data_IF_339541333551
#
_entry.id   IF_339541333551
#
_cell.length_a   1.000
_cell.length_b   1.000
_cell.length_c   1.000
_cell.angle_alpha   90.00
_cell.angle_beta   90.00
_cell.angle_gamma   90.00
#
_symmetry.space_group_name_H-M   'P 1'
#
loop_
_entity.id
_entity.type
_entity.pdbx_description
1 polymer ?
#
# COMPACT_ATOMS: atom_id res chain seq x y z
N UNK A 1 -19.39 -3.27 -26.00
CA UNK A 1 -18.59 -2.45 -27.05
C UNK A 1 -16.88 -3.10 -26.71
N UNK A 2 -16.52 -3.21 -27.79
CA UNK A 2 -15.10 -4.22 -27.61
C UNK A 2 -14.29 -2.35 -27.29
N UNK A 3 -13.64 -2.90 -26.06
CA UNK A 3 -12.31 -1.63 -26.10
C UNK A 3 -11.03 -2.53 -26.35
N UNK A 4 -10.34 -1.24 -27.26
CA UNK A 4 -9.03 -1.31 -27.43
C UNK A 4 -7.65 -1.39 -25.95
N UNK A 5 -6.87 -2.12 -26.24
CA UNK A 5 -5.72 -2.11 -24.95
C UNK A 5 -4.89 -1.20 -25.31
N UNK A 6 -3.94 -1.39 -24.68
CA UNK A 6 -2.65 -0.29 -24.88
C UNK A 6 -1.59 -1.59 -26.27
N UNK A 7 -1.93 -2.98 -25.86
CA UNK A 7 -1.18 -3.91 -26.68
C UNK A 7 -1.44 -3.86 -28.31
N UNK A 8 -2.90 -3.44 -28.24
CA UNK A 8 -3.45 -3.81 -29.89
C UNK A 8 -4.55 -4.10 -29.58
N UNK A 9 -4.92 -5.32 -28.67
CA UNK A 9 -5.86 -6.48 -28.46
C UNK A 9 -7.41 -5.71 -28.07
N UNK A 10 -8.31 -6.43 -28.64
CA UNK A 10 -9.59 -5.89 -28.38
C UNK A 10 -10.29 -6.77 -27.07
N UNK A 11 -10.89 -6.10 -25.84
CA UNK A 11 -11.71 -6.88 -24.93
C UNK A 11 -13.52 -6.08 -25.00
N UNK A 12 -14.12 -7.47 -24.81
CA UNK A 12 -15.37 -7.70 -25.39
C UNK A 12 -16.07 -7.56 -24.16
N UNK A 13 -15.95 -6.80 -23.03
CA UNK A 13 -16.86 -6.38 -21.81
C UNK A 13 -17.81 -7.41 -21.54
N UNK A 14 -18.84 -7.08 -22.38
CA UNK A 14 -19.78 -8.48 -22.39
C UNK A 14 -19.64 -9.57 -22.63
N UNK A 15 -18.56 -10.46 -23.10
CA UNK A 15 -18.34 -11.86 -23.30
C UNK A 15 -17.66 -12.28 -22.05
N UNK A 16 -16.92 -11.50 -21.11
CA UNK A 16 -16.50 -12.26 -19.76
C UNK A 16 -15.36 -12.96 -20.30
N UNK A 17 -14.69 -12.18 -21.49
CA UNK A 17 -13.21 -12.64 -21.78
C UNK A 17 -12.41 -12.04 -21.17
N UNK A 18 -12.02 -10.68 -20.28
CA UNK A 18 -11.23 -10.59 -19.60
C UNK A 18 -10.97 -11.78 -18.63
N UNK A 19 -11.19 -12.40 -17.92
CA UNK A 19 -11.30 -13.54 -17.15
C UNK A 19 -10.38 -14.57 -17.57
N UNK A 20 -10.37 -14.87 -18.68
CA UNK A 20 -10.43 -16.40 -19.14
C UNK A 20 -9.12 -16.87 -19.44
N UNK A 21 -8.12 -15.56 -20.77
CA UNK A 21 -7.12 -15.50 -20.70
C UNK A 21 -5.56 -15.38 -20.41
N UNK A 22 -4.51 -15.97 -20.29
CA UNK A 22 -3.60 -15.73 -20.04
C UNK A 22 -2.47 -14.74 -20.89
N UNK A 23 -2.63 -13.93 -20.25
CA UNK A 23 -2.00 -12.79 -21.13
C UNK A 23 -0.58 -12.62 -21.32
N UNK A 24 0.31 -12.67 -22.71
CA UNK A 24 1.14 -11.79 -22.21
C UNK A 24 1.92 -10.61 -22.03
N UNK A 25 2.50 -10.72 -20.73
CA UNK A 25 2.63 -9.13 -20.55
C UNK A 25 3.42 -8.34 -21.22
N UNK A 26 2.83 -7.07 -21.63
CA UNK A 26 3.29 -6.33 -22.84
C UNK A 26 4.61 -6.02 -22.29
N UNK A 27 5.97 -5.90 -22.79
CA UNK A 27 7.38 -5.53 -23.44
C UNK A 27 7.29 -4.77 -22.96
N UNK A 28 8.28 -4.27 -21.44
CA UNK A 28 9.02 -2.84 -21.63
C UNK A 28 9.02 -2.64 -19.80
N UNK A 29 9.60 -1.97 -19.18
CA UNK A 29 9.61 -1.54 -17.79
C UNK A 29 8.68 -0.13 -17.85
N UNK A 30 7.44 -0.86 -17.34
CA UNK A 30 6.51 -0.26 -16.54
C UNK A 30 7.18 1.32 -15.96
N UNK A 31 6.75 2.43 -16.41
CA UNK A 31 6.89 4.00 -15.90
C UNK A 31 6.07 4.01 -14.44
N UNK A 32 5.39 2.80 -14.24
CA UNK A 32 4.14 3.30 -13.34
C UNK A 32 4.50 1.69 -11.99
N UNK A 33 4.79 1.86 -11.19
CA UNK A 33 4.57 1.36 -9.92
C UNK A 33 3.36 1.33 -9.63
N UNK A 34 2.77 -0.15 -9.42
CA UNK A 34 1.94 -0.47 -9.32
C UNK A 34 1.67 -1.82 -8.02
N UNK A 35 1.27 -1.52 -7.23
CA UNK A 35 1.15 -2.72 -5.59
C UNK A 35 0.08 -3.45 -5.93
N UNK A 36 -0.66 -4.20 -5.83
CA UNK A 36 -1.88 -5.27 -5.26
C UNK A 36 -1.25 -5.58 -3.92
N UNK A 37 -2.47 -4.71 -3.25
CA UNK A 37 -2.89 -4.96 -1.62
C UNK A 37 -2.81 -6.35 -1.10
N UNK A 38 -2.80 -7.70 -0.78
CA UNK A 38 -3.31 -9.04 -0.91
C UNK A 38 -3.70 -8.88 0.00
N UNK A 39 -5.14 -9.99 0.22
CA UNK A 39 -5.59 -10.57 1.49
C UNK A 39 -4.79 -11.90 2.06
N UNK A 40 -5.17 -12.09 3.13
CA UNK A 40 -5.08 -13.72 3.60
C UNK A 40 -5.93 -14.36 3.51
N UNK A 41 -5.36 -16.19 3.30
CA UNK A 41 -6.55 -16.75 2.34
C UNK A 41 -6.55 -17.81 4.07
N UNK A 42 -7.94 -17.99 4.68
CA UNK A 42 -8.02 -18.54 5.37
C UNK A 42 -8.63 -20.13 5.09
N UNK A 43 -7.51 -21.16 6.13
CA UNK A 43 -7.78 -22.90 6.24
C UNK A 43 -9.43 -22.88 6.46
N UNK A 44 -9.94 -24.21 5.99
CA UNK A 44 -10.73 -24.81 5.97
C UNK A 44 -11.74 -24.99 7.32
N UNK A 45 -10.55 -25.02 8.30
CA UNK A 45 -10.55 -25.54 9.55
C UNK A 45 -10.98 -23.74 10.20
N UNK A 46 -11.30 -22.84 9.41
CA UNK A 46 -11.92 -21.69 9.94
C UNK A 46 -13.53 -21.35 10.09
N UNK A 47 -13.89 -22.36 8.96
CA UNK A 47 -15.13 -22.27 9.39
C UNK A 47 -16.49 -22.48 9.93
N UNK A 48 -15.93 -22.81 11.38
CA UNK A 48 -16.79 -23.34 11.96
C UNK A 48 -16.39 -22.05 13.20
N UNK A 49 -15.19 -21.31 13.09
CA UNK A 49 -14.85 -20.16 14.19
C UNK A 49 -15.50 -19.22 14.09
N UNK A 50 -16.24 -18.62 15.40
CA UNK A 50 -16.95 -17.68 15.69
C UNK A 50 -16.05 -16.24 16.10
N UNK A 51 -15.61 -15.76 14.88
CA UNK A 51 -14.88 -14.32 15.08
C UNK A 51 -16.02 -13.49 14.37
N UNK A 52 -15.81 -12.18 14.98
CA UNK A 52 -16.71 -11.48 14.30
C UNK A 52 -15.96 -9.57 14.42
N UNK A 53 -16.34 -8.68 13.76
CA UNK A 53 -15.73 -7.56 14.24
C UNK A 53 -15.29 -6.87 15.14
N UNK A 54 -16.43 -7.64 16.80
CA UNK A 54 -16.46 -7.07 18.01
C UNK A 54 -15.43 -7.44 18.45
N UNK A 55 -15.22 -8.93 18.29
CA UNK A 55 -14.76 -10.68 18.63
C UNK A 55 -13.79 -11.05 17.88
N UNK A 56 -12.62 -10.14 16.96
CA UNK A 56 -12.13 -10.57 15.89
C UNK A 56 -11.07 -12.26 16.14
N UNK A 57 -10.44 -12.71 17.60
CA UNK A 57 -9.95 -13.50 17.94
C UNK A 57 -8.63 -13.15 18.44
N UNK A 58 -7.98 -13.56 19.19
CA UNK A 58 -6.55 -13.11 19.29
C UNK A 58 -5.29 -13.50 18.14
N UNK A 59 -4.46 -12.64 17.50
CA UNK A 59 -3.73 -13.39 16.72
C UNK A 59 -3.06 -14.60 16.64
N UNK A 60 -2.69 -15.36 17.36
CA UNK A 60 -2.57 -16.76 18.12
C UNK A 60 -3.66 -17.72 17.38
N UNK A 61 -5.11 -17.67 18.05
CA UNK A 61 -6.16 -17.99 17.07
C UNK A 61 -6.01 -18.02 15.77
N UNK A 62 -6.28 -17.07 15.52
CA UNK A 62 -6.27 -16.65 13.52
C UNK A 62 -4.92 -17.38 13.31
N UNK A 63 -3.92 -17.33 13.78
CA UNK A 63 -2.34 -17.93 13.02
C UNK A 63 -2.49 -19.10 12.86
N UNK A 64 -3.96 -20.21 13.83
CA UNK A 64 -3.73 -21.52 13.34
C UNK A 64 -4.69 -21.90 12.55
N UNK A 65 -5.86 -20.66 12.12
CA UNK A 65 -6.33 -20.78 10.49
C UNK A 65 -6.25 -20.05 9.17
N UNK A 66 -4.78 -19.46 9.12
CA UNK A 66 -4.33 -18.89 8.03
C UNK A 66 -4.08 -20.55 6.75
N UNK A 67 -4.39 -20.79 5.89
CA UNK A 67 -3.58 -21.53 4.45
C UNK A 67 -2.21 -20.17 4.12
N UNK A 68 -1.29 -20.76 4.83
CA UNK A 68 0.21 -19.96 4.15
C UNK A 68 0.58 -20.56 2.87
N UNK A 69 0.04 -21.81 2.15
CA UNK A 69 0.51 -21.85 0.97
C UNK A 69 -0.30 -21.62 -0.15
N UNK A 70 -1.93 -21.29 0.36
CA UNK A 70 -2.63 -20.33 -0.31
C UNK A 70 -2.01 -18.78 -0.43
N UNK A 71 -2.22 -18.21 0.83
CA UNK A 71 -1.87 -17.10 0.36
C UNK A 71 -0.62 -16.85 -0.15
N UNK A 72 0.57 -17.75 0.40
CA UNK A 72 1.78 -17.24 -0.75
C UNK A 72 1.24 -17.34 -2.46
N UNK A 73 0.56 -18.69 -2.37
CA UNK A 73 0.68 -18.87 -4.47
C UNK A 73 -0.43 -17.79 -4.90
N UNK A 74 -1.44 -17.13 -3.86
CA UNK A 74 -1.98 -15.52 -4.70
C UNK A 74 -0.66 -14.75 -4.27
N UNK A 75 0.09 -14.11 -3.90
CA UNK A 75 1.43 -13.36 -4.14
C UNK A 75 1.95 -13.88 -5.59
N UNK A 76 2.28 -15.19 -5.59
CA UNK A 76 3.07 -15.40 -6.53
C UNK A 76 1.84 -15.12 -8.01
N UNK A 77 0.49 -15.51 -8.30
CA UNK A 77 -0.51 -14.90 -9.19
C UNK A 77 0.10 -13.50 -9.40
N UNK A 78 -0.38 -12.79 -8.38
CA UNK A 78 0.06 -11.18 -8.16
C UNK A 78 0.79 -10.70 -9.43
N UNK A 79 2.33 -11.26 -8.73
CA UNK A 79 3.78 -11.46 -9.26
C UNK A 79 3.45 -11.73 -10.82
N UNK A 80 3.11 -12.99 -10.99
CA UNK A 80 2.97 -13.41 -12.54
C UNK A 80 2.45 -12.38 -13.48
N UNK A 81 1.37 -11.49 -12.90
CA UNK A 81 0.85 -10.75 -13.94
C UNK A 81 1.42 -9.57 -13.58
N UNK A 82 2.43 -9.44 -12.87
CA UNK A 82 3.72 -8.01 -13.17
C UNK A 82 3.39 -7.00 -12.23
N UNK A 83 2.35 -7.09 -10.86
CA UNK A 83 2.39 -6.89 -9.82
C UNK A 83 3.18 -6.55 -8.86
N UNK A 84 3.69 -5.52 -8.31
CA UNK A 84 4.45 -5.38 -6.88
C UNK A 84 3.42 -5.46 -5.95
N UNK A 85 3.74 -6.27 -4.62
CA UNK A 85 3.31 -6.69 -3.50
C UNK A 85 2.84 -5.27 -2.42
N UNK A 86 1.96 -5.37 -1.91
CA UNK A 86 1.54 -4.49 -1.00
C UNK A 86 1.24 -5.60 0.42
N UNK A 87 1.88 -5.80 0.96
CA UNK A 87 2.10 -6.99 1.89
C UNK A 87 1.49 -5.80 3.06
N UNK A 88 0.57 -6.92 4.13
CA UNK A 88 0.66 -6.66 5.75
C UNK A 88 0.05 -5.27 5.36
N UNK A 89 -1.07 -4.85 4.72
CA UNK A 89 -1.57 -3.57 4.50
C UNK A 89 -3.50 -3.74 5.00
N UNK A 90 -4.32 -3.11 5.49
CA UNK A 90 -5.87 -3.16 5.56
C UNK A 90 -6.36 -4.27 4.90
N UNK A 91 -5.98 -4.48 3.44
CA UNK A 91 -6.72 -5.02 2.75
C UNK A 91 -6.42 -6.61 3.51
N UNK A 92 -5.29 -6.96 3.85
CA UNK A 92 -5.21 -8.24 4.65
C UNK A 92 -5.54 -8.41 6.41
N UNK A 93 -6.10 -7.41 6.61
CA UNK A 93 -6.88 -6.95 8.28
C UNK A 93 -5.74 -7.03 8.79
N UNK A 94 -4.90 -5.77 8.69
CA UNK A 94 -3.90 -5.38 9.25
C UNK A 94 -3.91 -4.91 11.03
N UNK A 95 -5.18 -4.48 11.23
CA UNK A 95 -5.83 -3.74 12.23
C UNK A 95 -5.90 -5.20 13.35
N UNK A 96 -6.56 -6.65 12.92
CA UNK A 96 -7.05 -7.72 13.16
C UNK A 96 -5.92 -8.72 13.28
N UNK A 97 -5.20 -8.90 12.42
CA UNK A 97 -4.05 -10.27 12.10
C UNK A 97 -3.40 -10.08 13.17
N UNK A 98 -2.21 -8.79 13.81
CA UNK A 98 -1.60 -8.48 14.65
C UNK A 98 -0.06 -8.80 14.33
N UNK A 99 0.94 -8.03 14.85
CA UNK A 99 2.16 -8.14 14.77
C UNK A 99 3.12 -9.18 14.01
N UNK A 100 2.88 -10.35 14.45
CA UNK A 100 3.40 -11.98 14.37
C UNK A 100 2.98 -12.12 12.90
N UNK A 101 1.86 -12.20 12.91
CA UNK A 101 1.32 -12.60 11.53
C UNK A 101 1.77 -11.60 10.91
N UNK A 102 1.76 -10.46 10.76
CA UNK A 102 2.20 -9.51 9.70
C UNK A 102 3.52 -9.31 9.35
N UNK A 103 4.50 -9.83 10.33
CA UNK A 103 6.06 -10.28 10.08
C UNK A 103 6.06 -11.41 9.41
N UNK A 104 5.89 -12.46 9.54
CA UNK A 104 5.48 -13.55 8.52
C UNK A 104 5.18 -13.41 7.39
N UNK A 105 4.33 -12.66 6.66
CA UNK A 105 3.34 -12.35 5.66
C UNK A 105 4.91 -11.57 5.20
N UNK A 106 5.29 -10.59 5.71
CA UNK A 106 6.50 -9.38 5.22
C UNK A 106 7.57 -10.47 4.70
N UNK A 107 7.96 -11.06 5.67
CA UNK A 107 9.34 -12.14 5.62
C UNK A 107 8.97 -12.85 4.45
N UNK A 108 7.87 -13.47 4.27
CA UNK A 108 7.61 -14.65 2.93
C UNK A 108 7.59 -13.98 1.89
N UNK A 109 6.87 -12.49 2.14
CA UNK A 109 6.86 -12.09 0.66
C UNK A 109 8.13 -11.41 0.13
N UNK A 110 9.20 -11.07 1.00
CA UNK A 110 10.58 -10.94 0.78
C UNK A 110 11.37 -12.10 0.08
N UNK A 111 11.34 -13.32 0.72
CA UNK A 111 11.81 -14.81 -0.14
C UNK A 111 10.85 -14.70 -1.41
N UNK A 112 9.81 -14.55 -2.34
CA UNK A 112 9.73 -14.13 -3.71
C UNK A 112 10.44 -13.89 -4.21
N UNK A 113 10.94 -12.31 -3.65
CA UNK A 113 11.80 -11.23 -3.99
C UNK A 113 10.67 -10.90 -5.65
N UNK A 114 10.00 -9.81 -5.47
CA UNK A 114 8.65 -9.74 -6.51
C UNK A 114 10.11 -8.34 -7.94
N UNK A 115 10.12 -8.93 -9.00
CA UNK A 115 10.93 -8.00 -9.43
C UNK A 115 10.24 -6.34 -10.11
N UNK A 116 9.05 -6.24 -9.16
CA UNK A 116 8.65 -5.04 -9.03
C UNK A 116 8.97 -4.22 -7.40
N UNK A 117 9.29 -5.22 -6.40
CA UNK A 117 9.60 -5.60 -4.91
C UNK A 117 8.23 -4.95 -4.67
N UNK A 118 8.20 -4.91 -3.07
CA UNK A 118 6.84 -4.95 -2.35
C UNK A 118 7.24 -3.55 -1.29
N UNK A 119 6.10 -3.16 -0.72
CA UNK A 119 5.98 -2.07 -0.21
C UNK A 119 4.77 -3.13 0.91
N UNK A 120 5.49 -2.33 2.41
CA UNK A 120 4.40 -3.45 3.62
C UNK A 120 4.55 -2.37 4.84
N UNK A 121 3.05 -2.56 5.20
CA UNK A 121 3.02 -1.47 6.49
C UNK A 121 4.29 -1.40 7.83
N UNK A 122 3.90 -0.44 8.51
CA UNK A 122 4.57 -0.11 9.80
C UNK A 122 4.02 0.42 10.51
N UNK A 123 3.55 -0.10 11.88
CA UNK A 123 2.35 0.51 12.84
C UNK A 123 3.09 -0.22 14.17
N UNK A 124 2.36 -0.31 14.92
CA UNK A 124 2.17 -0.40 16.26
C UNK A 124 1.55 -1.58 16.58
N UNK A 125 1.06 -2.38 15.95
CA UNK A 125 0.29 -4.03 16.50
C UNK A 125 1.25 -4.91 17.01
N UNK A 126 2.16 -4.50 17.97
CA UNK A 126 3.02 -5.30 18.45
C UNK A 126 2.96 -5.18 20.03
N UNK A 127 2.50 -4.02 20.33
CA UNK A 127 2.23 -3.16 21.68
C UNK A 127 1.30 -3.54 22.05
N UNK A 128 0.59 -4.07 23.23
CA UNK A 128 -0.57 -4.67 23.85
C UNK A 128 -1.54 -3.00 24.05
N UNK A 129 -0.64 -2.02 24.09
CA UNK A 129 -1.21 -0.54 24.27
C UNK A 129 -0.43 0.16 23.56
N UNK A 130 -0.56 1.66 23.30
CA UNK A 130 0.38 2.76 22.97
C UNK A 130 -0.04 3.88 24.27
N UNK A 131 0.65 4.05 25.07
CA UNK A 131 0.68 4.95 25.95
C UNK A 131 1.24 6.01 26.00
N UNK A 132 2.52 6.38 25.36
CA UNK A 132 3.17 7.86 25.07
C UNK A 132 3.38 7.73 23.14
N UNK A 133 3.76 8.85 22.60
CA UNK A 133 4.34 9.09 21.16
C UNK A 133 5.45 8.63 21.33
N UNK A 134 6.43 8.44 22.15
CA UNK A 134 7.75 7.26 21.86
C UNK A 134 7.75 5.49 21.98
N UNK A 135 6.69 5.27 22.57
CA UNK A 135 5.69 3.87 22.40
C UNK A 135 5.59 3.81 20.33
N UNK A 136 4.93 4.96 19.83
CA UNK A 136 4.96 4.90 18.63
C UNK A 136 6.32 4.80 17.52
N UNK A 137 6.79 5.85 18.38
CA UNK A 137 7.76 5.87 17.28
C UNK A 137 8.85 5.07 17.37
N UNK A 138 9.18 4.39 18.37
CA UNK A 138 10.22 2.86 18.18
C UNK A 138 9.63 1.69 17.82
N UNK A 139 8.29 1.44 18.14
CA UNK A 139 7.16 0.54 17.67
C UNK A 139 7.52 0.33 15.77
N UNK A 140 7.04 1.73 15.70
CA UNK A 140 7.03 1.92 13.79
C UNK A 140 8.85 1.62 13.06
N UNK A 141 9.80 2.40 13.84
CA UNK A 141 10.91 2.14 13.52
C UNK A 141 11.48 0.73 13.59
N UNK A 142 10.70 0.29 14.56
CA UNK A 142 11.55 -1.78 14.72
C UNK A 142 10.68 -2.51 13.70
N UNK A 143 9.11 -1.93 13.53
CA UNK A 143 8.85 -2.49 12.63
C UNK A 143 9.34 -2.19 10.66
N UNK A 144 9.73 -0.74 10.46
CA UNK A 144 10.34 -0.89 9.39
C UNK A 144 11.99 -1.76 8.97
N UNK A 145 12.35 -1.47 10.09
CA UNK A 145 14.01 -2.40 10.15
C UNK A 145 13.02 -3.70 9.74
N UNK A 146 12.30 -4.45 10.19
CA UNK A 146 11.88 -6.01 9.56
C UNK A 146 11.65 -5.92 8.35
N UNK A 147 10.83 -4.56 7.67
CA UNK A 147 10.36 -4.68 6.27
C UNK A 147 11.70 -3.96 5.49
N UNK A 148 12.63 -3.22 5.69
CA UNK A 148 13.41 -3.06 5.35
C UNK A 148 14.85 -4.28 5.18
N UNK A 149 14.46 -5.34 5.86
CA UNK A 149 15.46 -6.51 6.54
C UNK A 149 15.37 -7.40 5.26
N UNK A 150 13.60 -7.76 5.21
CA UNK A 150 12.82 -8.37 4.04
C UNK A 150 13.09 -7.88 2.61
N UNK A 151 13.69 -6.71 2.55
CA UNK A 151 13.66 -6.04 0.72
C UNK A 151 12.47 -4.91 0.63
N UNK A 152 12.06 -4.74 1.65
CA UNK A 152 10.34 -4.02 1.48
C UNK A 152 11.07 -2.64 1.46
N UNK A 153 9.70 -1.78 0.84
CA UNK A 153 9.60 -0.35 1.40
C UNK A 153 8.56 -0.11 2.20
N UNK A 154 9.19 0.16 3.72
CA UNK A 154 8.36 0.54 4.54
C UNK A 154 7.06 1.85 4.37
N UNK A 155 6.09 1.29 4.46
CA UNK A 155 4.98 2.47 4.30
C UNK A 155 4.70 2.73 6.04
N UNK A 156 4.33 3.78 6.82
CA UNK A 156 4.29 4.25 7.81
C UNK A 156 2.70 4.19 7.85
N UNK A 157 2.29 3.02 8.80
CA UNK A 157 0.47 3.52 9.01
C UNK A 157 -0.16 4.61 9.90
N UNK A 158 -1.30 4.92 9.48
CA UNK A 158 -1.76 5.86 10.23
C UNK A 158 -2.01 5.08 11.83
N UNK A 159 -2.18 6.26 12.41
CA UNK A 159 -2.15 5.92 13.79
C UNK A 159 -2.91 6.79 14.73
N UNK A 160 -4.06 5.66 14.86
CA UNK A 160 -5.50 6.08 15.63
C UNK A 160 -4.76 6.38 17.01
N UNK A 161 -4.40 6.48 17.67
CA UNK A 161 -4.02 6.86 18.95
C UNK A 161 -3.80 8.37 18.74
N UNK A 162 -2.82 8.96 17.72
CA UNK A 162 -2.82 10.52 17.67
C UNK A 162 -4.27 10.69 17.50
N UNK A 163 -5.53 10.50 16.00
CA UNK A 163 -6.82 11.62 16.53
C UNK A 163 -7.27 11.41 17.30
N UNK A 164 -7.26 10.00 18.17
CA UNK A 164 -8.36 9.35 18.79
C UNK A 164 -7.85 10.52 20.61
N UNK A 165 -6.95 11.10 20.53
CA UNK A 165 -5.82 11.61 21.74
C UNK A 165 -6.12 13.12 21.55
N UNK A 166 -6.71 13.83 20.02
CA UNK A 166 -6.91 14.85 19.62
C UNK A 166 -5.52 16.09 19.60
N UNK A 167 -4.94 15.36 19.39
CA UNK A 167 -3.43 15.83 19.34
C UNK A 167 -3.13 16.63 18.07
N UNK A 168 -2.32 17.72 18.04
CA UNK A 168 -2.26 18.95 17.30
C UNK A 168 -1.07 18.36 16.50
N UNK A 169 -1.25 19.85 15.41
CA UNK A 169 -0.18 19.46 14.15
C UNK A 169 1.09 19.58 14.42
N UNK A 170 1.59 19.64 15.37
CA UNK A 170 2.58 19.91 15.93
C UNK A 170 3.46 18.49 16.77
N UNK A 171 2.41 17.74 16.67
CA UNK A 171 2.55 16.53 17.89
C UNK A 171 2.56 15.38 16.72
N UNK A 172 2.03 15.59 15.41
CA UNK A 172 1.74 14.76 14.54
C UNK A 172 3.35 14.84 13.99
N UNK A 173 3.75 16.32 13.65
CA UNK A 173 5.10 16.15 13.43
C UNK A 173 6.62 15.73 13.75
N UNK A 174 5.98 16.22 15.50
CA UNK A 174 6.95 15.54 16.25
C UNK A 174 7.08 13.97 15.72
N UNK A 175 6.10 13.27 16.24
CA UNK A 175 6.07 11.72 16.17
C UNK A 175 6.36 11.47 14.80
N UNK A 176 5.97 11.71 13.26
CA UNK A 176 6.18 11.43 12.11
C UNK A 176 7.99 11.84 11.86
N UNK A 177 7.93 12.35 11.93
CA UNK A 177 9.79 12.98 11.96
C UNK A 177 10.97 12.00 12.97
N UNK A 178 10.46 11.63 13.95
CA UNK A 178 11.05 11.29 14.89
C UNK A 178 11.15 9.33 14.34
N UNK A 179 9.87 9.21 13.73
CA UNK A 179 10.11 7.98 12.82
C UNK A 179 11.01 7.66 11.87
N UNK A 180 10.65 8.83 11.09
CA UNK A 180 11.77 8.81 9.69
C UNK A 180 13.42 9.55 10.24
N UNK A 181 13.37 9.89 11.12
CA UNK A 181 14.90 10.02 11.42
C UNK A 181 15.65 8.82 11.89
N UNK A 182 14.73 7.48 12.90
CA UNK A 182 14.82 6.37 12.99
C UNK A 182 15.23 5.01 12.32
N UNK A 183 14.24 5.32 11.66
CA UNK A 183 14.11 4.45 10.36
C UNK A 183 14.93 4.28 9.08
N UNK A 184 15.31 3.17 8.20
CA UNK A 184 16.23 3.31 7.23
C UNK A 184 14.86 3.37 5.92
N UNK A 185 15.74 4.60 4.65
CA UNK A 185 14.77 5.07 3.75
C UNK A 185 14.70 4.19 2.52
N UNK A 186 13.95 4.02 1.76
CA UNK A 186 13.33 4.50 1.53
C UNK A 186 11.88 4.41 2.48
N UNK A 187 11.27 5.35 2.60
CA UNK A 187 10.04 5.30 3.58
C UNK A 187 8.72 5.79 2.85
N UNK A 188 7.26 5.27 2.84
CA UNK A 188 6.37 5.99 2.68
C UNK A 188 5.06 6.70 3.68
N UNK A 189 4.22 7.56 3.30
CA UNK A 189 3.50 7.80 4.15
C UNK A 189 1.95 7.37 3.96
N UNK A 190 1.64 6.20 4.58
CA UNK A 190 -0.26 6.31 4.58
C UNK A 190 -0.83 7.27 5.06
N UNK A 191 -1.69 7.96 4.34
CA UNK A 191 -3.19 8.56 4.54
C UNK A 191 -4.12 7.50 4.49
N UNK A 192 -4.83 7.16 5.64
CA UNK A 192 -5.78 6.34 5.64
C UNK A 192 -7.26 7.72 6.09
N UNK A 193 -8.30 7.32 5.55
CA UNK A 193 -9.46 8.12 6.33
C UNK A 193 -10.21 7.48 6.95
N UNK A 194 -11.28 8.01 7.12
CA UNK A 194 -12.36 7.73 8.37
C UNK A 194 -13.62 6.53 7.94
N UNK A 195 -13.41 6.69 6.27
CA UNK A 195 -14.34 5.92 5.95
C UNK A 195 -14.29 4.35 5.91
N UNK A 196 -12.63 4.01 6.29
CA UNK A 196 -11.94 2.61 6.39
C UNK A 196 -11.95 2.39 8.07
N UNK A 197 -11.76 3.22 8.59
CA UNK A 197 -11.62 3.17 9.86
C UNK A 197 -11.80 4.89 10.28
N UNK A 198 -12.81 4.77 11.20
CA UNK A 198 -13.78 5.67 12.07
C UNK A 198 -12.93 6.30 12.89
N UNK A 199 -12.11 5.70 13.15
CA UNK A 199 -10.94 6.31 14.96
C UNK A 199 -9.73 7.39 14.03
N UNK A 200 -9.74 7.34 12.50
CA UNK A 200 -9.11 8.32 12.37
C UNK A 200 -9.22 9.70 11.53
N UNK A 201 -10.99 10.10 12.25
CA UNK A 201 -11.66 11.56 11.99
C UNK A 201 -10.66 12.55 12.33
N UNK A 202 -10.13 13.36 11.16
CA UNK A 202 -9.64 14.75 11.45
C UNK A 202 -8.05 14.27 11.44
N UNK A 203 -7.52 13.16 10.54
CA UNK A 203 -6.06 12.61 10.66
C UNK A 203 -5.01 13.61 10.00
N UNK A 204 -3.96 13.95 10.50
CA UNK A 204 -3.15 15.14 9.77
C UNK A 204 -4.09 16.61 9.68
N UNK A 205 -4.14 16.68 11.24
CA UNK A 205 -4.34 18.45 11.67
C UNK A 205 -3.33 19.47 10.87
N UNK A 206 -4.87 20.68 10.39
CA UNK A 206 -3.40 21.18 9.56
C UNK A 206 -2.85 21.53 8.65
N UNK A 207 -1.56 21.96 8.73
CA UNK A 207 -0.60 21.50 7.66
C UNK A 207 0.37 20.56 8.01
N UNK A 208 0.31 19.92 8.69
CA UNK A 208 0.90 18.71 9.62
C UNK A 208 1.64 17.28 8.72
N UNK A 209 0.49 17.35 7.50
CA UNK A 209 0.76 16.17 6.46
C UNK A 209 2.28 16.94 5.55
N UNK A 210 1.91 17.91 4.63
CA UNK A 210 2.56 18.95 4.14
C UNK A 210 4.07 18.80 4.89
N UNK A 211 3.98 18.93 5.63
CA UNK A 211 5.60 19.74 7.03
C UNK A 211 6.02 18.18 6.96
N UNK A 212 5.50 17.13 7.08
CA UNK A 212 6.16 15.60 7.09
C UNK A 212 6.50 15.18 6.08
N UNK A 213 5.73 15.74 4.64
CA UNK A 213 6.64 14.93 3.67
C UNK A 213 7.32 15.83 2.90
N UNK A 214 7.71 17.68 3.73
CA UNK A 214 8.61 18.03 3.53
C UNK A 214 10.02 18.20 4.02
N UNK A 215 9.91 17.26 5.43
CA UNK A 215 10.94 17.00 6.20
C UNK A 215 12.31 16.70 5.70
N UNK A 216 12.15 15.12 5.26
CA UNK A 216 13.31 14.85 4.60
C UNK A 216 12.65 14.22 3.02
N UNK A 217 12.53 14.61 1.97
CA UNK A 217 11.69 14.00 0.73
C UNK A 217 12.81 13.01 -0.01
N UNK A 218 14.30 13.25 0.05
CA UNK A 218 15.52 12.31 0.22
C UNK A 218 14.62 10.65 0.42
N UNK A 219 14.39 10.67 1.73
CA UNK A 219 14.02 9.52 2.57
C UNK A 219 12.78 9.22 2.68
N UNK A 220 11.72 10.04 2.67
CA UNK A 220 10.28 10.06 2.42
C UNK A 220 10.28 10.04 0.63
N UNK A 221 9.48 9.00 0.34
CA UNK A 221 9.39 9.06 -1.03
C UNK A 221 8.22 9.16 -1.83
N UNK A 222 7.38 9.55 -1.01
CA UNK A 222 5.85 9.19 -1.80
C UNK A 222 4.88 9.22 -0.58
N UNK A 223 3.44 9.43 -0.79
CA UNK A 223 2.47 8.46 0.67
C UNK A 223 1.52 7.75 -0.44
N UNK A 224 0.62 7.06 0.04
CA UNK A 224 -0.71 6.18 -0.23
C UNK A 224 -1.72 6.99 -0.11
N UNK A 225 -2.39 7.51 -0.30
CA UNK A 225 -4.06 8.39 -0.47
C UNK A 225 -5.23 7.62 -0.34
N UNK A 226 -5.84 6.91 0.81
CA UNK A 226 -6.61 6.18 0.92
C UNK A 226 -8.26 7.52 1.44
N UNK A 227 -8.31 8.12 0.69
CA UNK A 227 -9.80 8.85 1.43
C UNK A 227 -10.81 9.26 0.28
N UNK A 228 -10.72 8.38 -0.66
CA UNK A 228 -11.78 8.72 -1.67
C UNK A 228 -12.34 9.87 -2.49
N UNK A 229 -11.02 10.89 -2.34
CA UNK A 229 -11.29 12.11 -3.19
C UNK A 229 -10.30 12.15 -3.95
N UNK A 230 -10.83 12.02 -4.81
CA UNK A 230 -9.80 12.43 -6.03
C UNK A 230 -9.31 13.42 -6.48
N UNK A 231 -10.05 14.77 -6.18
CA UNK A 231 -9.61 15.91 -6.18
C UNK A 231 -8.03 16.16 -5.07
N UNK A 232 -8.52 15.67 -4.09
CA UNK A 232 -7.37 16.25 -3.12
C UNK A 232 -6.52 15.14 -3.21
N UNK A 233 -6.71 14.16 -3.60
CA UNK A 233 -5.32 13.53 -4.31
C UNK A 233 -4.70 14.21 -5.90
N UNK A 234 -5.24 14.85 -6.23
CA UNK A 234 -4.73 15.84 -7.39
C UNK A 234 -4.05 16.69 -7.39
N UNK A 235 -4.34 17.55 -6.20
CA UNK A 235 -3.96 18.85 -5.36
C UNK A 235 -2.33 18.00 -4.43
N UNK A 236 -2.64 16.96 -3.63
CA UNK A 236 -1.74 16.22 -3.27
C UNK A 236 -0.36 16.12 -4.03
N UNK A 237 -0.61 15.49 -5.25
CA UNK A 237 0.16 14.88 -6.36
C UNK A 237 0.87 15.62 -6.97
N UNK A 238 0.39 17.10 -7.32
CA UNK A 238 1.13 18.32 -8.10
C UNK A 238 2.24 18.86 -6.48
N UNK A 239 1.43 18.66 -5.40
CA UNK A 239 2.75 19.46 -4.31
C UNK A 239 3.64 18.46 -4.03
N UNK A 240 4.01 16.88 -3.68
CA UNK A 240 4.76 15.87 -3.82
C UNK A 240 5.30 15.68 -5.56
N UNK A 241 4.83 16.15 -6.60
CA UNK A 241 5.90 16.24 -7.32
C UNK A 241 7.26 16.89 -7.81
N UNK A 242 6.84 18.63 -6.90
CA UNK A 242 7.90 19.45 -6.52
C UNK A 242 9.02 18.82 -6.19
N UNK A 243 8.99 17.80 -5.38
CA UNK A 243 9.88 17.36 -4.55
C UNK A 243 10.20 15.85 -4.89
N UNK A 244 9.93 15.32 -5.91
CA UNK A 244 10.32 13.75 -6.90
C UNK A 244 9.87 13.39 -5.88
N UNK A 245 9.07 13.06 -5.64
CA UNK A 245 8.06 12.40 -4.70
C UNK A 245 6.66 11.66 -5.13
N UNK A 246 6.79 10.66 -4.93
CA UNK A 246 5.11 9.83 -5.74
C UNK A 246 3.96 9.86 -5.04
N UNK A 247 2.64 9.72 -5.75
CA UNK A 247 1.77 9.76 -5.39
C UNK A 247 1.25 8.50 -5.65
N UNK A 248 0.93 7.41 -4.64
CA UNK A 248 0.14 5.56 -4.48
C UNK A 248 -1.24 6.19 -4.31
N UNK A 249 -2.18 5.90 -5.66
CA UNK A 249 -3.63 5.95 -5.01
C UNK A 249 -3.80 4.61 -4.72
N UNK A 250 -4.61 5.03 -3.12
CA UNK A 250 -5.60 4.06 -3.04
C UNK A 250 -6.87 4.35 -2.68
N UNK A 251 -7.51 5.00 -3.86
CA UNK A 251 -8.62 5.40 -4.42
C UNK A 251 -9.31 4.18 -5.34
N UNK A 252 -10.07 2.79 -4.93
CA UNK A 252 -10.41 1.85 -5.97
C UNK A 252 -11.71 2.12 -6.97
N UNK A 253 -11.65 3.73 -6.47
CA UNK A 253 -13.47 4.19 -7.30
C UNK A 253 -12.83 5.26 -8.39
N UNK A 254 -11.90 5.61 -8.23
CA UNK A 254 -11.28 6.54 -9.36
C UNK A 254 -9.95 6.24 -9.91
N UNK A 255 -9.16 5.86 -9.41
CA UNK A 255 -7.93 4.90 -9.67
C UNK A 255 -7.62 4.89 -11.13
N UNK A 256 -8.34 4.57 -11.96
CA UNK A 256 -8.19 4.31 -13.54
C UNK A 256 -7.96 6.04 -14.32
N UNK A 257 -9.01 7.04 -13.59
CA UNK A 257 -8.45 8.46 -14.17
C UNK A 257 -7.76 8.64 -12.82
N UNK A 258 -6.91 8.67 -11.91
CA UNK A 258 -5.65 9.02 -10.98
C UNK A 258 -4.36 8.76 -11.99
N UNK A 259 -4.37 7.19 -12.67
CA UNK A 259 -3.05 6.43 -12.99
C UNK A 259 -3.47 7.16 -14.53
N UNK A 260 -4.50 6.87 -15.21
CA UNK A 260 -4.12 8.13 -16.45
C UNK A 260 -3.96 9.41 -16.42
N UNK A 261 -2.44 10.00 -16.93
CA UNK A 261 -1.72 11.27 -16.34
C UNK A 261 -0.34 11.46 -16.89
N UNK A 262 -0.04 12.39 -17.37
CA UNK A 262 1.28 13.28 -17.77
C UNK A 262 2.47 13.00 -16.71
N UNK A 263 3.72 12.45 -17.03
CA UNK A 263 5.18 12.27 -16.48
C UNK A 263 5.34 13.59 -16.89
N UNK A 264 6.02 14.21 -16.00
CA UNK A 264 7.06 15.44 -16.00
C UNK A 264 8.59 15.00 -16.15
N UNK A 265 8.36 13.60 -14.94
CA UNK A 265 9.82 13.54 -15.18
C UNK A 265 10.00 12.11 -14.98
N UNK A 266 11.53 11.86 -14.18
CA UNK A 266 11.39 10.26 -13.62
C UNK A 266 12.34 10.85 -12.05
N UNK A 267 12.06 9.69 -11.06
CA UNK A 267 12.58 10.32 -10.12
C UNK A 267 13.50 8.16 -9.81
N UNK A 268 14.48 8.00 -9.06
CA UNK A 268 14.73 6.85 -8.85
C UNK A 268 14.46 6.55 -7.10
N UNK A 269 13.83 5.36 -6.87
CA UNK A 269 13.64 5.23 -5.56
C UNK A 269 14.33 3.78 -5.19
N UNK A 270 15.09 3.74 -4.81
CA UNK A 270 16.09 2.41 -4.25
C UNK A 270 16.25 1.61 -5.54
N UNK A 271 16.86 2.44 -6.52
CA UNK A 271 17.73 1.55 -7.86
C UNK A 271 16.43 2.10 -8.78
N UNK A 272 14.73 1.63 -8.61
CA UNK A 272 13.83 1.68 -9.18
C UNK A 272 13.21 3.15 -9.81
N UNK A 273 12.76 3.04 -11.32
CA UNK A 273 12.66 4.39 -11.20
C UNK A 273 10.75 4.56 -11.52
N UNK A 274 10.69 5.53 -10.57
CA UNK A 274 9.34 6.15 -11.19
C UNK A 274 8.96 7.25 -11.92
N UNK A 275 8.03 7.15 -12.53
CA UNK A 275 7.49 8.46 -12.91
C UNK A 275 7.26 9.86 -12.05
N UNK A 276 7.86 10.99 -12.33
CA UNK A 276 6.85 12.04 -11.29
C UNK A 276 6.08 12.92 -12.51
N UNK A 277 4.85 13.57 -11.60
CA UNK A 277 4.36 14.10 -12.84
C UNK A 277 2.60 14.21 -12.37
N UNK A 278 1.70 14.72 -13.12
CA UNK A 278 0.64 14.41 -12.86
C UNK A 278 -0.45 13.35 -12.80
N UNK A 279 0.30 12.51 -12.71
CA UNK A 279 -0.37 11.28 -12.24
C UNK A 279 0.08 10.42 -10.95
N UNK A 280 -0.88 9.93 -10.77
CA UNK A 280 -0.30 8.69 -9.30
C UNK A 280 0.09 6.71 -9.98
N UNK A 281 0.75 6.03 -9.22
CA UNK A 281 1.35 5.01 -9.22
C UNK A 281 -0.36 4.73 -8.36
N UNK A 282 -0.08 2.57 -8.40
CA UNK A 282 -0.81 2.69 -7.79
C UNK A 282 -0.51 1.46 -6.36
N UNK A 283 -1.23 1.69 -5.62
CA UNK A 283 -1.26 0.75 -4.64
C UNK A 283 -2.60 0.36 -3.93
N UNK A 284 -3.30 -0.78 -4.52
CA UNK A 284 -4.82 -0.91 -4.45
C UNK A 284 -5.04 -2.37 -4.11
N UNK A 285 -6.51 -1.76 -2.92
CA UNK A 285 -6.97 -3.37 -2.50
C UNK A 285 -7.95 -4.22 -3.75
N UNK A 286 -8.58 -3.41 -4.72
CA UNK A 286 -8.96 -3.47 -5.87
C UNK A 286 -8.04 -4.59 -6.69
N UNK A 287 -6.67 -4.49 -7.05
CA UNK A 287 -6.43 -4.99 -7.90
C UNK A 287 -5.73 -6.82 -7.31
N UNK A 288 -6.17 -6.99 -5.79
CA UNK A 288 -6.35 -8.36 -5.32
C UNK A 288 -7.81 -8.83 -6.11
N UNK A 289 -8.85 -8.24 -6.31
CA UNK A 289 -10.15 -8.89 -7.34
C UNK A 289 -9.80 -8.59 -8.38
N UNK A 290 -8.82 -8.10 -9.08
CA UNK A 290 -9.37 -7.67 -10.94
C UNK A 290 -7.59 -7.89 -11.41
N UNK A 291 -6.77 -8.42 -10.68
CA UNK A 291 -5.36 -8.57 -11.12
C UNK A 291 -4.99 -8.58 -12.43
N UNK A 292 -6.38 -9.75 -13.08
CA UNK A 292 -6.28 -10.28 -14.78
C UNK A 292 -6.46 -8.81 -15.71
N UNK A 293 -7.68 -8.20 -15.53
CA UNK A 293 -7.76 -7.48 -16.47
C UNK A 293 -7.04 -5.99 -15.80
N UNK A 294 -6.66 -5.27 -15.03
CA UNK A 294 -5.66 -4.66 -14.19
C UNK A 294 -4.16 -4.76 -15.41
N UNK A 295 -3.91 -6.18 -15.11
CA UNK A 295 -2.38 -6.18 -15.69
C UNK A 295 -2.41 -5.78 -16.83
N UNK A 296 -3.72 -6.57 -17.79
CA UNK A 296 -3.80 -6.04 -19.51
C UNK A 296 -4.24 -4.56 -19.67
N UNK A 297 -4.51 -3.65 -18.69
CA UNK A 297 -4.47 -2.03 -19.05
C UNK A 297 -3.00 -1.26 -18.66
N UNK A 298 -2.48 -2.47 -18.50
CA UNK A 298 -1.12 -1.93 -18.17
C UNK A 298 0.04 -1.97 -19.30
N UNK A 299 -0.42 -0.98 -20.50
CA UNK A 299 0.27 -0.66 -21.41
C UNK A 299 1.72 -0.89 -21.51
N UNK A 300 2.31 -0.51 -22.73
CA UNK A 300 4.11 -0.79 -23.01
C UNK A 300 3.56 1.13 -22.65
N UNK A 301 5.10 1.99 -22.74
CA UNK A 301 5.41 3.30 -22.91
C UNK A 301 4.75 3.50 -23.96
N UNK A 302 3.93 4.39 -24.48
CA UNK A 302 3.54 5.33 -25.65
C UNK A 302 5.26 6.34 -25.91
N UNK A 303 5.76 5.56 -26.96
CA UNK A 303 7.03 6.46 -26.92
C UNK A 303 6.60 7.42 -27.58
#
# INVERSE_FOLDING_TARGET
MPFTLPDGSTVDLAAGAVWSSRSVLPAGDPVRLVYAAAHIVMAESYRGVVHAPAHPGSPDEIAKHIDWDRTMRFREHLIAHGFGIAEAMDTAQRYEIGWPIARELIERCGRLSPPMGFVAGAGTDQLAAVTSSSDIVDAMAEQCAVIRAAGGWPMLLAQPWLSVNQHDAETYVDVYTRVIRQAEGPLFIHWLGPMFLPALEGYFPGDSFERIMAFDPGKVRGCKLSMLDAELERRIRRDLASREQIMLTGDDFHFGSLMEGEATGTTMIDGRAAAVGDLSHGLLGVFDGIAVPAARARGPRRG
#
